data_IF_360422749487
#
_entry.id   IF_360422749487
#
_cell.length_a   1.000
_cell.length_b   1.000
_cell.length_c   1.000
_cell.angle_alpha   90.00
_cell.angle_beta   90.00
_cell.angle_gamma   90.00
#
_symmetry.space_group_name_H-M   'P 1'
#
loop_
_entity.id
_entity.type
_entity.pdbx_description
1 polymer ?
#
# COMPACT_ATOMS: atom_id res chain seq x y z
N UNK A 1 11.80 -16.92 65.67
CA UNK A 1 11.07 -17.07 65.01
C UNK A 1 11.06 -15.86 63.61
N UNK A 2 11.84 -16.21 62.75
CA UNK A 2 12.48 -15.26 61.83
C UNK A 2 11.68 -15.26 59.89
N UNK A 3 10.89 -14.29 60.30
CA UNK A 3 9.66 -14.32 59.10
C UNK A 3 11.33 -13.51 58.02
N UNK A 4 11.03 -14.48 57.07
CA UNK A 4 11.58 -14.06 55.57
C UNK A 4 10.67 -13.58 54.68
N UNK A 5 10.38 -12.46 54.08
CA UNK A 5 9.64 -11.94 53.24
C UNK A 5 10.21 -11.97 51.45
N UNK A 6 9.96 -12.93 50.95
CA UNK A 6 10.18 -12.71 49.49
C UNK A 6 9.32 -11.79 48.69
N UNK A 7 10.23 -10.51 48.23
CA UNK A 7 9.94 -9.81 46.95
C UNK A 7 9.58 -10.03 46.04
N UNK A 8 8.59 -10.45 45.35
CA UNK A 8 8.42 -11.11 43.95
C UNK A 8 8.67 -9.81 43.09
N UNK A 9 9.88 -10.08 42.67
CA UNK A 9 10.00 -8.95 41.60
C UNK A 9 9.15 -9.46 39.90
N UNK A 10 8.51 -8.82 39.70
CA UNK A 10 7.11 -8.73 38.43
C UNK A 10 8.30 -8.09 37.34
N UNK A 11 9.12 -8.64 36.43
CA UNK A 11 9.32 -8.17 35.72
C UNK A 11 8.71 -8.05 33.89
N UNK A 12 8.05 -7.03 33.88
CA UNK A 12 7.38 -6.70 32.73
C UNK A 12 8.03 -6.49 31.64
N UNK A 13 8.25 -7.60 30.92
CA UNK A 13 8.35 -7.51 29.19
C UNK A 13 7.26 -6.76 28.75
N UNK A 14 7.72 -5.32 28.62
CA UNK A 14 7.45 -4.67 27.49
C UNK A 14 7.82 -4.84 26.00
N UNK A 15 6.76 -5.63 25.43
CA UNK A 15 6.79 -6.21 23.84
C UNK A 15 6.92 -4.63 23.18
N UNK A 16 7.85 -4.50 22.54
CA UNK A 16 8.12 -3.31 21.77
C UNK A 16 7.50 -3.39 20.22
N UNK A 17 6.34 -3.47 20.08
CA UNK A 17 5.72 -3.02 19.06
C UNK A 17 6.46 -2.50 17.96
N UNK A 18 7.26 -3.39 17.53
CA UNK A 18 8.08 -3.65 16.01
C UNK A 18 7.22 -2.54 14.97
N UNK A 19 7.33 -1.26 14.48
CA UNK A 19 6.99 -0.73 13.49
C UNK A 19 6.60 -1.18 12.14
N UNK A 20 5.52 -1.69 11.73
CA UNK A 20 5.08 -2.43 10.24
C UNK A 20 5.93 -1.63 9.13
N UNK A 21 7.30 -2.02 8.70
CA UNK A 21 7.84 -1.70 7.32
C UNK A 21 8.15 -2.63 6.17
N UNK A 22 6.38 -2.76 5.98
CA UNK A 22 5.93 -3.53 4.67
C UNK A 22 4.89 -2.72 4.06
N UNK A 23 4.69 -2.71 3.03
CA UNK A 23 3.77 -2.10 1.97
C UNK A 23 1.98 -2.99 2.46
N UNK A 24 2.23 -3.88 3.03
CA UNK A 24 0.97 -4.66 3.74
C UNK A 24 -0.08 -3.84 4.46
N UNK A 25 -0.93 -3.67 4.26
CA UNK A 25 -2.35 -3.02 4.61
C UNK A 25 -2.99 -2.15 4.19
N UNK A 26 -3.40 -1.26 5.04
CA UNK A 26 -5.10 -0.47 3.93
C UNK A 26 -4.22 1.27 4.21
N UNK A 27 -4.06 1.22 3.19
CA UNK A 27 -3.50 2.77 2.36
C UNK A 27 -4.76 4.06 2.01
N UNK A 28 -4.30 4.98 2.61
CA UNK A 28 -4.94 6.41 1.92
C UNK A 28 -4.30 6.56 0.81
N UNK A 29 -5.14 6.90 -0.56
CA UNK A 29 -4.25 7.28 -1.72
C UNK A 29 -4.44 8.81 -1.52
N UNK A 30 -3.76 10.06 -2.26
CA UNK A 30 -3.50 11.43 -1.90
C UNK A 30 -3.72 11.57 -3.05
N UNK A 31 -4.37 12.79 -3.67
CA UNK A 31 -4.61 13.95 -4.35
C UNK A 31 -3.33 14.59 -4.35
N UNK A 32 -2.54 14.97 -5.57
CA UNK A 32 -1.69 15.48 -5.90
C UNK A 32 -1.96 17.40 -6.25
N UNK A 33 -3.10 17.38 -6.60
CA UNK A 33 -4.05 18.40 -6.53
C UNK A 33 -4.18 19.40 -5.76
N UNK A 34 -4.31 18.67 -4.66
CA UNK A 34 -4.71 19.46 -3.06
C UNK A 34 -5.17 18.82 -2.02
N UNK A 35 -4.29 17.74 -2.11
CA UNK A 35 -3.95 16.75 -0.93
C UNK A 35 -4.92 15.82 0.13
N UNK A 36 -6.49 15.81 -0.68
CA UNK A 36 -7.27 15.17 -0.22
C UNK A 36 -7.15 13.85 -0.11
N UNK A 37 -7.44 13.03 0.41
CA UNK A 37 -8.22 11.68 0.42
C UNK A 37 -8.89 11.46 -1.08
N UNK A 38 -8.37 10.56 -1.55
CA UNK A 38 -8.80 9.91 -3.23
C UNK A 38 -9.26 8.63 -2.64
N UNK A 39 -8.87 7.63 -2.60
CA UNK A 39 -9.08 6.26 -2.42
C UNK A 39 -8.60 5.72 -1.12
N UNK A 40 -8.91 4.41 -0.58
CA UNK A 40 -8.41 3.54 0.49
C UNK A 40 -8.06 1.93 -0.95
N UNK A 41 -6.76 1.87 -0.63
CA UNK A 41 -6.12 0.16 -1.03
C UNK A 41 -5.63 -0.37 -0.37
N UNK A 42 -6.08 -1.62 0.08
CA UNK A 42 -5.68 -2.39 0.46
C UNK A 42 -4.49 -3.50 -0.82
N UNK A 43 -3.48 -3.63 0.62
CA UNK A 43 -2.41 -4.35 -0.16
C UNK A 43 -2.17 -5.67 0.69
N UNK A 44 -2.19 -6.65 -0.05
CA UNK A 44 -2.12 -8.41 0.54
C UNK A 44 -0.86 -8.64 0.49
N UNK A 45 -0.11 -9.51 0.42
CA UNK A 45 1.27 -10.60 0.38
C UNK A 45 0.19 -11.60 0.38
N UNK A 46 0.73 -12.59 -0.93
CA UNK A 46 0.05 -14.01 -1.51
C UNK A 46 1.29 -14.69 -1.64
N UNK A 47 2.11 -15.36 -0.61
CA UNK A 47 3.19 -15.73 -0.73
C UNK A 47 4.61 -15.28 -1.00
N UNK A 48 4.45 -13.99 -0.60
CA UNK A 48 5.82 -13.22 -1.26
C UNK A 48 5.57 -12.22 -1.92
N UNK A 49 4.80 -12.26 -3.05
CA UNK A 49 4.10 -11.80 -3.84
C UNK A 49 2.87 -10.64 -3.54
N UNK A 50 3.11 -9.44 -3.85
CA UNK A 50 1.58 -8.58 -3.22
C UNK A 50 1.19 -7.96 -4.59
N UNK A 51 -0.48 -7.89 -4.19
CA UNK A 51 -1.11 -7.15 -4.78
C UNK A 51 -2.09 -6.30 -4.41
N UNK A 52 -2.95 -5.77 -4.79
CA UNK A 52 -3.45 -4.21 -4.21
C UNK A 52 -4.85 -3.72 -4.75
N UNK A 53 -5.91 -3.90 -4.02
CA UNK A 53 -7.24 -3.69 -4.22
C UNK A 53 -7.79 -2.39 -3.83
N UNK A 54 -8.14 -1.69 -4.63
CA UNK A 54 -9.50 -0.13 -4.16
C UNK A 54 -10.45 -0.92 -3.36
N UNK A 55 -10.49 -0.52 -2.22
CA UNK A 55 -11.66 -1.34 -1.41
C UNK A 55 -13.07 -0.05 -1.18
N UNK A 56 -12.14 1.39 -1.19
CA UNK A 56 -13.44 2.56 -1.68
C UNK A 56 -12.57 3.98 -2.39
N UNK A 57 -13.43 4.25 -2.53
CA UNK A 57 -13.16 5.82 -3.30
C UNK A 57 -13.78 6.86 -2.54
N UNK A 58 -13.24 7.77 -2.45
CA UNK A 58 -14.00 9.16 -1.44
C UNK A 58 -14.41 10.49 -2.70
N UNK A 59 -13.77 9.89 -3.69
CA UNK A 59 -14.16 10.92 -4.88
C UNK A 59 -15.45 10.96 -5.82
N UNK A 60 -16.01 12.52 -5.41
CA UNK A 60 -17.42 12.29 -6.08
C UNK A 60 -17.70 12.62 -7.34
N UNK A 61 -16.50 12.50 -8.33
CA UNK A 61 -16.94 12.40 -9.68
C UNK A 61 -16.85 10.82 -10.25
N UNK A 62 -16.33 9.45 -9.44
CA UNK A 62 -16.46 8.35 -9.33
C UNK A 62 -17.81 7.71 -8.81
N UNK A 63 -18.78 7.61 -9.64
CA UNK A 63 -19.53 6.54 -9.28
C UNK A 63 -19.78 5.69 -8.64
N UNK A 64 -20.56 5.03 -7.59
CA UNK A 64 -20.36 3.86 -6.79
C UNK A 64 -20.51 2.25 -7.88
N UNK A 65 -20.80 2.57 -9.11
CA UNK A 65 -21.14 1.75 -9.63
C UNK A 65 -20.16 1.89 -10.69
N UNK A 66 -19.09 2.76 -10.83
CA UNK A 66 -18.29 2.88 -12.09
C UNK A 66 -17.34 1.63 -12.23
N UNK A 67 -17.17 1.41 -13.76
CA UNK A 67 -15.82 0.35 -14.26
C UNK A 67 -14.68 0.62 -14.86
N UNK A 68 -13.94 0.09 -14.85
CA UNK A 68 -12.79 0.25 -15.61
C UNK A 68 -12.96 0.22 -17.22
N UNK A 69 -13.54 1.33 -17.92
CA UNK A 69 -13.84 1.13 -19.06
C UNK A 69 -12.68 1.69 -19.65
N UNK A 70 -11.47 2.45 -19.40
CA UNK A 70 -9.73 2.37 -19.94
C UNK A 70 -9.30 1.88 -20.10
N UNK A 71 -9.11 0.23 -19.03
CA UNK A 71 -8.77 -0.71 -18.56
C UNK A 71 -8.67 -1.40 -20.45
N UNK A 72 -7.44 -2.32 -20.39
CA UNK A 72 -7.16 -2.58 -21.58
C UNK A 72 -6.53 -4.31 -21.71
N UNK A 73 -6.73 -5.04 -20.15
CA UNK A 73 -6.33 -6.35 -19.88
C UNK A 73 -7.69 -6.85 -19.58
N UNK A 74 -7.59 -7.98 -18.30
CA UNK A 74 -8.67 -8.58 -18.14
C UNK A 74 -9.62 -7.75 -16.99
N UNK A 75 -8.97 -6.68 -16.79
CA UNK A 75 -9.60 -5.23 -15.71
C UNK A 75 -10.44 -4.29 -16.64
N UNK A 76 -10.69 -4.62 -18.07
CA UNK A 76 -11.53 -4.12 -18.78
C UNK A 76 -12.73 -4.22 -18.49
N UNK A 77 -13.68 -2.75 -18.14
CA UNK A 77 -15.23 -2.96 -17.67
C UNK A 77 -15.26 -3.93 -16.35
N UNK A 78 -14.73 -4.28 -15.54
CA UNK A 78 -14.54 -4.60 -13.97
C UNK A 78 -14.99 -3.34 -13.34
N UNK A 79 -15.73 -3.56 -12.08
CA UNK A 79 -15.89 -2.51 -11.18
C UNK A 79 -14.27 -2.16 -10.64
N UNK A 80 -14.22 -0.46 -10.50
CA UNK A 80 -13.46 0.28 -9.73
C UNK A 80 -13.38 -0.36 -8.42
N UNK A 81 -14.52 -0.16 -7.73
CA UNK A 81 -14.24 -0.92 -6.31
C UNK A 81 -13.94 -2.45 -6.12
N UNK A 82 -13.14 -2.70 -5.68
CA UNK A 82 -12.43 -3.69 -5.88
C UNK A 82 -11.31 -4.22 -7.27
N UNK A 83 -11.24 -3.28 -7.68
CA UNK A 83 -10.39 -3.80 -8.96
C UNK A 83 -8.93 -4.17 -8.35
N UNK A 84 -8.31 -4.85 -8.62
CA UNK A 84 -7.05 -5.13 -8.43
C UNK A 84 -6.04 -4.02 -9.24
N UNK A 85 -5.25 -3.24 -8.81
CA UNK A 85 -4.45 -1.90 -9.82
C UNK A 85 -3.01 -2.60 -9.78
N UNK A 86 -2.99 -3.31 -8.38
CA UNK A 86 -1.16 -3.48 -8.08
C UNK A 86 -1.47 -4.81 -8.50
N UNK A 87 -0.02 -5.42 -9.44
CA UNK A 87 0.24 -6.78 -9.53
C UNK A 87 1.64 -7.25 -9.12
N UNK A 88 2.39 -8.18 -8.85
CA UNK A 88 3.43 -8.09 -8.89
C UNK A 88 4.71 -8.11 -8.43
N UNK A 89 4.73 -7.66 -7.28
CA UNK A 89 5.50 -6.78 -6.38
C UNK A 89 6.27 -7.30 -5.67
N UNK A 90 7.49 -7.84 -5.71
CA UNK A 90 8.32 -8.49 -4.65
C UNK A 90 9.44 -7.53 -4.18
N UNK A 91 9.66 -8.13 -2.91
CA UNK A 91 10.55 -7.70 -1.93
C UNK A 91 11.78 -7.67 -2.99
N UNK A 92 12.53 -6.57 -2.93
CA UNK A 92 14.39 -6.59 -3.19
C UNK A 92 14.89 -7.18 -2.31
N UNK A 93 15.77 -8.22 -2.73
CA UNK A 93 16.65 -8.56 -1.20
C UNK A 93 17.57 -7.95 -0.59
N UNK A 94 17.91 -6.98 -0.48
CA UNK A 94 19.17 -5.97 0.07
C UNK A 94 18.46 -4.59 0.28
N UNK A 95 17.00 -4.45 0.00
CA UNK A 95 16.55 -3.11 0.58
C UNK A 95 15.09 -3.18 1.06
N UNK A 96 14.40 -2.04 1.36
CA UNK A 96 13.38 -1.85 2.12
C UNK A 96 12.34 -1.38 0.76
N UNK A 97 13.00 -2.30 -0.84
CA UNK A 97 11.73 -1.40 -1.45
C UNK A 97 11.46 -3.06 -2.03
N UNK A 98 9.75 -2.68 -2.47
CA UNK A 98 8.93 -3.74 -3.42
C UNK A 98 8.99 -3.23 -4.69
N UNK A 99 9.50 -4.03 -5.57
CA UNK A 99 9.70 -3.78 -7.04
C UNK A 99 9.50 -4.79 -8.32
N UNK A 100 9.59 -4.49 -9.53
CA UNK A 100 9.12 -5.73 -10.34
C UNK A 100 7.89 -6.22 -10.65
N UNK A 101 6.16 -5.37 -10.35
CA UNK A 101 5.25 -5.49 -10.44
C UNK A 101 4.78 -3.93 -11.41
N UNK A 102 3.74 -3.86 -11.53
CA UNK A 102 2.85 -3.12 -12.24
C UNK A 102 1.54 -2.13 -11.52
N UNK A 103 1.10 -1.09 -11.38
CA UNK A 103 0.23 -0.34 -11.41
C UNK A 103 -0.82 0.17 -11.95
N UNK A 104 -2.17 -0.31 -12.38
CA UNK A 104 -3.00 0.69 -13.37
C UNK A 104 -3.44 1.45 -13.26
N UNK A 105 -3.50 2.52 -13.59
CA UNK A 105 -4.27 4.18 -13.28
C UNK A 105 -5.89 4.07 -14.06
N UNK A 106 -6.73 3.66 -13.07
CA UNK A 106 -8.07 3.45 -13.89
C UNK A 106 -8.51 4.52 -14.81
N UNK A 107 -8.08 5.88 -14.50
CA UNK A 107 -8.41 6.69 -14.41
C UNK A 107 -7.96 7.69 -16.49
N UNK A 108 -7.22 6.76 -17.00
CA UNK A 108 -6.53 6.48 -18.40
C UNK A 108 -6.36 4.87 -18.61
N UNK A 109 -6.28 4.12 -18.13
CA UNK A 109 -5.91 2.82 -18.24
C UNK A 109 -4.86 2.33 -18.48
N UNK A 110 -3.81 3.31 -18.18
CA UNK A 110 -2.16 2.84 -18.60
C UNK A 110 -1.70 2.04 -17.19
N UNK A 111 -0.83 1.05 -17.81
CA UNK A 111 -0.28 0.31 -16.95
C UNK A 111 1.21 0.89 -16.88
N UNK A 112 1.69 1.22 -15.13
CA UNK A 112 3.03 1.78 -15.21
C UNK A 112 3.69 0.41 -14.42
N UNK A 113 5.10 0.42 -14.85
CA UNK A 113 5.84 -0.30 -13.79
C UNK A 113 5.44 0.50 -12.03
N UNK A 114 6.35 -0.76 -11.37
CA UNK A 114 5.84 0.04 -9.42
C UNK A 114 6.85 -0.22 -8.96
N UNK A 115 7.45 1.19 -7.84
CA UNK A 115 8.11 0.18 -6.60
C UNK A 115 7.34 0.98 -5.56
N UNK A 116 7.46 0.37 -4.67
CA UNK A 116 7.23 0.97 -3.21
C UNK A 116 7.93 0.79 -2.02
N UNK A 117 8.33 2.05 -1.46
CA UNK A 117 9.35 2.31 -0.13
C UNK A 117 8.36 1.83 1.37
N UNK A 118 8.27 1.68 2.14
CA UNK A 118 7.54 1.96 3.92
C UNK A 118 8.51 2.97 4.19
N UNK A 119 7.72 4.19 4.48
CA UNK A 119 9.04 5.22 4.76
C UNK A 119 8.42 5.76 6.43
N UNK A 120 8.87 7.06 7.04
CA UNK A 120 8.60 7.44 8.48
C UNK A 120 8.14 5.92 9.30
N UNK A 121 8.65 4.74 9.19
CA UNK A 121 8.92 3.66 10.40
C UNK A 121 7.57 2.96 9.80
N UNK A 122 7.27 3.11 8.48
CA UNK A 122 5.99 2.25 8.19
C UNK A 122 4.74 3.09 7.92
N UNK A 123 4.38 4.04 8.25
CA UNK A 123 3.51 5.02 9.02
C UNK A 123 2.89 5.93 7.20
N UNK A 124 3.87 5.63 6.18
CA UNK A 124 3.59 5.99 4.69
C UNK A 124 4.33 5.41 3.70
N UNK A 125 4.01 5.38 2.64
CA UNK A 125 4.23 4.54 1.86
C UNK A 125 4.62 5.34 0.18
N UNK A 126 6.06 5.68 0.07
CA UNK A 126 6.09 5.87 -1.45
C UNK A 126 5.67 5.11 -2.36
N UNK A 127 5.05 5.87 -3.56
CA UNK A 127 4.65 4.87 -4.68
C UNK A 127 4.93 5.17 -5.56
N UNK A 128 5.89 4.87 -6.56
CA UNK A 128 6.59 5.55 -7.59
C UNK A 128 6.35 4.43 -8.75
N UNK A 129 5.44 5.22 -9.83
CA UNK A 129 4.92 5.00 -11.22
C UNK A 129 5.62 5.14 -12.15
N UNK A 130 6.49 4.53 -12.95
CA UNK A 130 7.09 4.97 -14.27
C UNK A 130 7.44 4.33 -15.59
N UNK A 131 7.47 4.42 -16.58
CA UNK A 131 7.55 3.94 -17.90
C UNK A 131 8.63 4.05 -17.98
N UNK A 132 9.49 2.66 -18.66
CA UNK A 132 10.73 2.51 -19.10
C UNK A 132 11.92 2.35 -18.22
N UNK A 133 12.54 3.58 -17.78
CA UNK A 133 13.51 3.74 -16.69
C UNK A 133 12.97 4.24 -15.40
N UNK A 134 13.09 3.61 -13.98
CA UNK A 134 12.64 4.41 -12.75
C UNK A 134 12.86 5.87 -12.73
N UNK A 135 13.64 6.56 -13.42
CA UNK A 135 14.13 8.13 -13.62
C UNK A 135 12.62 8.48 -14.32
N UNK A 136 12.13 8.46 -15.35
CA UNK A 136 10.60 9.09 -16.11
C UNK A 136 10.25 8.61 -15.28
N UNK A 137 9.55 8.92 -14.17
CA UNK A 137 8.23 9.01 -13.31
C UNK A 137 7.60 9.17 -12.20
N UNK A 138 6.87 9.61 -11.36
CA UNK A 138 5.71 9.93 -10.42
C UNK A 138 6.15 9.43 -9.30
N UNK A 139 6.15 10.07 -8.27
CA UNK A 139 5.87 9.47 -6.89
C UNK A 139 4.79 9.99 -6.00
N UNK A 140 3.84 9.50 -5.79
CA UNK A 140 2.89 9.67 -4.53
C UNK A 140 2.98 9.13 -2.79
N UNK A 141 2.72 9.52 -2.05
CA UNK A 141 3.21 9.78 -0.59
C UNK A 141 2.17 9.02 -0.04
N UNK A 142 1.34 7.65 -0.21
CA UNK A 142 0.26 7.28 0.40
C UNK A 142 0.25 7.16 2.38
N UNK A 143 -0.68 7.00 3.26
CA UNK A 143 -1.01 7.50 4.05
C UNK A 143 -1.73 5.89 4.65
N UNK A 144 -0.80 5.29 5.52
CA UNK A 144 -1.22 3.72 6.25
C UNK A 144 -2.54 4.55 6.82
N UNK A 145 -3.70 3.81 6.62
CA UNK A 145 -4.92 3.99 7.52
C UNK A 145 -4.97 2.67 8.55
N UNK A 146 -4.71 1.16 8.30
CA UNK A 146 -4.25 0.17 9.72
C UNK A 146 -3.26 -0.54 8.84
#
# INVERSE_FOLDING_TARGET
>A
MRLTVLAAVLSGSALSAMAQTTPVGLWKTISDKDGSVTSEVRVVDNAGVLSGRIERTFRTDVKADAKCDLCKDDRKDQPIIGLEIIRGLGKNPTKDVWEGGTVVDPDNGTVYKLKMTPIDGGKKLEVRGFVGVALFGRTQTWIRAQ
#
